data_IF_942903513425
#
_entry.id   IF_942903513425
#
_cell.length_a   1.000
_cell.length_b   1.000
_cell.length_c   1.000
_cell.angle_alpha   90.00
_cell.angle_beta   90.00
_cell.angle_gamma   90.00
#
_symmetry.space_group_name_H-M   'P 1'
#
loop_
_entity.id
_entity.type
_entity.pdbx_description
1 polymer ?
#
# COMPACT_ATOMS: atom_id res chain seq x y z
N UNK A 1 -28.23 14.14 -20.11
CA UNK A 1 -27.98 12.92 -18.99
C UNK A 1 -27.21 13.86 -17.79
N UNK A 2 -27.43 14.32 -16.53
CA UNK A 2 -26.16 15.09 -15.81
C UNK A 2 -25.53 13.79 -15.45
N UNK A 3 -24.24 13.46 -15.95
CA UNK A 3 -22.95 12.42 -14.99
C UNK A 3 -23.92 12.51 -13.44
N UNK A 4 -23.90 10.86 -13.38
CA UNK A 4 -23.97 10.43 -11.85
C UNK A 4 -23.41 10.79 -10.88
N UNK A 5 -23.42 11.47 -9.49
CA UNK A 5 -22.26 11.77 -8.69
C UNK A 5 -21.43 10.40 -8.54
N UNK A 6 -20.32 10.95 -8.51
CA UNK A 6 -18.80 9.63 -8.09
C UNK A 6 -19.31 8.86 -6.81
N UNK A 7 -19.29 8.06 -6.80
CA UNK A 7 -19.13 6.91 -5.65
C UNK A 7 -17.67 6.46 -4.91
N UNK A 8 -16.83 6.61 -5.78
CA UNK A 8 -15.45 6.25 -5.12
C UNK A 8 -14.55 7.31 -6.25
N UNK A 9 -13.77 7.97 -4.77
CA UNK A 9 -12.76 8.83 -5.50
C UNK A 9 -11.49 7.88 -5.65
N UNK A 10 -10.35 7.62 -6.38
CA UNK A 10 -9.43 7.02 -6.53
C UNK A 10 -8.41 7.94 -6.67
N UNK A 11 -7.23 8.11 -5.79
CA UNK A 11 -6.25 8.93 -5.74
C UNK A 11 -4.93 7.85 -5.72
N UNK A 12 -4.26 8.22 -6.81
CA UNK A 12 -2.88 8.07 -7.26
C UNK A 12 -2.03 8.96 -7.12
N UNK A 13 -1.04 8.80 -6.42
CA UNK A 13 0.09 9.97 -6.48
C UNK A 13 1.63 9.28 -7.03
N UNK A 14 2.51 10.05 -7.72
CA UNK A 14 3.48 9.70 -8.36
C UNK A 14 4.53 11.09 -8.14
N UNK A 15 5.81 10.77 -7.54
CA UNK A 15 6.90 11.89 -8.05
C UNK A 15 7.78 11.76 -8.98
N UNK A 16 6.99 10.75 -10.17
CA UNK A 16 7.42 10.93 -11.55
C UNK A 16 6.27 11.31 -12.70
N UNK A 17 6.39 10.64 -13.60
CA UNK A 17 5.94 11.53 -14.83
C UNK A 17 4.24 10.58 -15.25
N UNK A 18 3.08 11.25 -15.74
CA UNK A 18 1.96 10.23 -15.77
C UNK A 18 2.73 8.86 -16.69
N UNK A 19 3.38 8.58 -17.05
CA UNK A 19 3.95 7.08 -17.80
C UNK A 19 3.81 5.99 -16.61
N UNK A 20 4.33 6.50 -14.97
CA UNK A 20 4.09 5.78 -13.83
C UNK A 20 2.83 5.14 -13.50
N UNK A 21 1.92 6.06 -13.92
CA UNK A 21 0.72 5.89 -13.63
C UNK A 21 0.18 5.08 -14.53
N UNK A 22 -0.05 5.24 -15.84
CA UNK A 22 -0.61 4.80 -17.19
C UNK A 22 -0.93 3.58 -16.79
N UNK A 23 0.14 2.51 -16.43
CA UNK A 23 -0.83 0.73 -16.45
C UNK A 23 -1.80 0.99 -14.91
N UNK A 24 -1.73 1.67 -13.97
CA UNK A 24 -3.00 1.76 -12.79
C UNK A 24 -4.16 2.50 -13.70
N UNK A 25 -3.83 3.50 -14.52
CA UNK A 25 -5.26 4.09 -14.84
C UNK A 25 -5.52 3.35 -15.88
N UNK A 26 -4.93 2.30 -16.85
CA UNK A 26 -5.72 0.98 -17.87
C UNK A 26 -6.82 -0.08 -16.97
N UNK A 27 -6.04 0.16 -15.32
CA UNK A 27 -6.86 -0.99 -14.64
C UNK A 27 -8.15 -0.45 -14.41
N UNK A 28 -7.93 1.16 -13.56
CA UNK A 28 -8.73 1.87 -13.17
C UNK A 28 -9.74 2.21 -14.48
N UNK A 29 -9.55 2.22 -16.01
CA UNK A 29 -10.75 3.03 -16.60
C UNK A 29 -11.34 1.04 -17.45
N UNK A 30 -10.91 0.25 -17.15
CA UNK A 30 -11.78 -1.22 -17.06
C UNK A 30 -12.42 -1.50 -15.68
N UNK A 31 -12.91 -0.19 -15.07
CA UNK A 31 -13.54 -1.05 -13.33
C UNK A 31 -15.31 -0.90 -14.13
N UNK A 32 -16.01 -1.88 -14.00
CA UNK A 32 -17.15 -2.33 -14.29
C UNK A 32 -18.19 -0.93 -14.34
N UNK A 33 -17.40 0.14 -12.92
CA UNK A 33 -18.99 1.41 -12.91
C UNK A 33 -17.63 2.24 -13.10
N UNK A 34 -16.44 2.17 -14.11
CA UNK A 34 -15.58 3.59 -14.21
C UNK A 34 -16.03 4.52 -14.23
N UNK A 35 -17.58 4.65 -14.49
CA UNK A 35 -18.36 6.15 -15.43
C UNK A 35 -19.02 6.64 -13.73
N UNK A 36 -18.69 6.08 -12.71
CA UNK A 36 -18.94 6.44 -11.44
C UNK A 36 -17.78 6.38 -10.46
N UNK A 37 -16.58 6.49 -11.16
CA UNK A 37 -15.37 6.69 -10.28
C UNK A 37 -14.90 7.78 -10.79
N UNK A 38 -13.96 8.79 -9.50
CA UNK A 38 -13.40 10.20 -10.06
C UNK A 38 -11.63 9.26 -9.31
N UNK A 39 -10.99 9.93 -10.03
CA UNK A 39 -9.46 9.98 -10.33
C UNK A 39 -9.05 10.80 -9.90
N UNK A 40 -8.21 11.08 -8.93
CA UNK A 40 -7.06 12.29 -8.75
C UNK A 40 -5.90 12.02 -8.90
N UNK A 41 -5.68 12.72 -9.78
CA UNK A 41 -3.73 12.13 -9.81
C UNK A 41 -2.34 13.16 -9.22
N UNK A 42 -2.21 12.53 -8.50
CA UNK A 42 -0.94 13.56 -7.18
C UNK A 42 -0.01 13.90 -8.13
N UNK A 43 1.09 14.96 -8.32
CA UNK A 43 2.41 14.86 -8.51
C UNK A 43 2.90 16.18 -8.20
N UNK A 44 4.57 16.07 -8.14
CA UNK A 44 4.79 17.86 -7.84
C UNK A 44 3.86 18.80 -8.75
N UNK A 45 3.80 18.40 -10.37
CA UNK A 45 3.14 19.66 -10.85
C UNK A 45 1.70 19.22 -11.81
N UNK A 46 0.91 19.75 -12.28
CA UNK A 46 -0.56 19.31 -12.71
C UNK A 46 0.25 18.57 -14.33
N UNK A 47 1.82 19.32 -14.63
CA UNK A 47 2.05 19.10 -16.26
C UNK A 47 2.65 17.63 -16.17
N UNK A 48 3.06 17.45 -14.96
CA UNK A 48 3.68 15.98 -14.87
C UNK A 48 2.74 15.09 -15.47
N UNK A 49 1.64 15.25 -15.81
CA UNK A 49 0.66 14.14 -16.59
C UNK A 49 0.21 14.66 -17.74
N UNK A 50 1.18 15.36 -18.52
CA UNK A 50 0.81 16.06 -19.99
C UNK A 50 1.38 14.91 -21.16
N UNK A 51 2.00 13.64 -20.49
CA UNK A 51 2.45 12.82 -20.96
C UNK A 51 1.39 11.54 -21.64
N UNK A 52 0.21 11.89 -20.69
CA UNK A 52 -0.62 10.84 -20.78
C UNK A 52 -2.05 11.19 -21.79
N UNK A 53 -2.60 10.55 -22.58
CA UNK A 53 -3.14 11.20 -23.93
C UNK A 53 -4.93 10.82 -23.30
N UNK A 54 -5.52 12.17 -23.57
CA UNK A 54 -6.74 12.21 -23.43
C UNK A 54 -7.66 11.20 -22.50
N UNK A 55 -7.85 10.17 -23.69
CA UNK A 55 -8.50 8.82 -24.16
C UNK A 55 -8.07 8.35 -22.52
N UNK A 56 -7.06 7.81 -21.81
CA UNK A 56 -6.56 7.21 -21.35
C UNK A 56 -7.20 7.88 -19.61
N UNK A 57 -7.51 9.07 -19.96
CA UNK A 57 -8.59 9.66 -18.70
C UNK A 57 -10.16 9.69 -19.02
N UNK A 58 -10.66 9.71 -19.97
CA UNK A 58 -12.28 9.70 -20.63
C UNK A 58 -13.11 8.63 -20.22
N UNK A 59 -12.82 7.11 -19.90
CA UNK A 59 -13.74 6.95 -19.22
C UNK A 59 -13.99 7.17 -17.63
N UNK A 60 -13.75 8.06 -16.52
CA UNK A 60 -13.80 7.97 -15.80
C UNK A 60 -15.27 8.80 -15.34
N UNK A 61 -16.02 9.14 -14.47
CA UNK A 61 -16.83 10.40 -14.09
C UNK A 61 -16.37 11.47 -13.93
N UNK A 62 -14.97 11.73 -13.58
CA UNK A 62 -13.84 12.83 -13.70
C UNK A 62 -12.35 12.39 -13.71
N UNK A 63 -11.83 13.08 -13.75
CA UNK A 63 -10.23 13.19 -13.97
C UNK A 63 -9.32 14.41 -13.70
N UNK A 64 -9.06 14.51 -12.30
CA UNK A 64 -8.31 15.68 -12.15
C UNK A 64 -6.66 15.53 -11.79
N UNK A 65 -5.89 16.45 -12.46
CA UNK A 65 -4.65 16.92 -12.27
C UNK A 65 -4.17 17.60 -10.95
N UNK A 66 -3.61 16.98 -9.73
CA UNK A 66 -2.94 18.13 -8.59
C UNK A 66 -1.32 18.28 -8.76
N UNK A 67 -1.09 19.57 -8.90
CA UNK A 67 0.44 19.74 -8.60
C UNK A 67 0.38 20.00 -7.30
N UNK A 68 1.55 19.41 -5.49
CA UNK A 68 1.36 19.77 -4.92
C UNK A 68 2.57 20.09 -4.34
N UNK A 69 3.72 20.32 -4.97
CA UNK A 69 5.20 20.45 -4.74
C UNK A 69 5.79 19.12 -5.05
N UNK A 70 7.21 19.17 -5.25
CA UNK A 70 7.80 17.71 -4.58
C UNK A 70 7.39 17.28 -3.49
N UNK A 71 7.88 15.85 -3.34
CA UNK A 71 7.36 14.79 -1.99
C UNK A 71 8.34 13.91 -1.95
N UNK A 72 8.77 13.41 -0.76
CA UNK A 72 9.14 11.75 -0.55
C UNK A 72 8.69 11.45 0.12
N UNK A 73 7.19 11.39 0.16
CA UNK A 73 6.14 9.93 1.04
C UNK A 73 4.94 10.52 0.27
N UNK A 74 4.53 9.36 -0.46
CA UNK A 74 3.31 8.82 -1.28
C UNK A 74 2.02 9.41 -0.49
N UNK A 75 2.06 9.04 1.22
CA UNK A 75 1.03 8.96 2.01
C UNK A 75 0.47 10.56 2.31
N UNK A 76 1.70 11.13 2.36
CA UNK A 76 1.35 12.82 2.61
C UNK A 76 0.75 13.03 1.45
N UNK A 77 1.55 12.85 0.15
CA UNK A 77 0.84 13.27 -0.80
C UNK A 77 -0.51 13.22 -1.04
N UNK A 78 -1.36 12.21 -0.54
CA UNK A 78 -3.20 12.42 -0.73
C UNK A 78 -4.09 13.16 -0.12
N UNK A 79 -2.70 13.95 1.16
CA UNK A 79 -4.06 15.02 2.02
C UNK A 79 -4.80 15.57 1.03
N UNK A 80 -4.08 16.44 0.14
CA UNK A 80 -4.83 17.39 -0.57
C UNK A 80 -5.80 16.47 -1.31
N UNK A 81 -5.81 15.30 -2.03
CA UNK A 81 -6.52 14.76 -2.61
C UNK A 81 -7.79 14.38 -1.98
N UNK A 82 -7.44 13.58 -1.18
CA UNK A 82 -8.68 13.84 0.39
C UNK A 82 -9.51 14.77 0.49
N UNK A 83 -9.12 16.15 0.54
CA UNK A 83 -9.65 17.28 0.69
C UNK A 83 -10.30 17.93 -0.46
N UNK A 84 -10.06 17.61 -1.75
CA UNK A 84 -10.18 18.13 -2.85
C UNK A 84 -11.55 16.89 -3.74
N UNK A 85 -11.33 15.48 -3.16
CA UNK A 85 -12.25 14.38 -3.43
C UNK A 85 -13.47 14.86 -3.53
N UNK A 86 -14.48 14.50 -4.30
CA UNK A 86 -16.11 14.67 -4.40
C UNK A 86 -17.37 13.56 -4.03
N UNK A 87 -16.14 12.25 -4.19
CA UNK A 87 -17.14 10.99 -3.65
C UNK A 87 -17.16 10.99 -2.30
N UNK A 88 -18.14 10.58 -1.63
CA UNK A 88 -18.04 10.27 -0.31
C UNK A 88 -16.90 8.94 0.52
N UNK A 89 -16.80 8.11 -0.59
CA UNK A 89 -15.33 7.19 -0.52
C UNK A 89 -14.28 7.42 -1.16
N UNK A 90 -13.25 7.56 -0.38
CA UNK A 90 -11.67 7.60 -1.00
C UNK A 90 -10.91 6.48 -0.74
N UNK A 91 -10.32 5.90 -1.86
CA UNK A 91 -9.06 5.21 -2.08
C UNK A 91 -7.70 5.29 -2.37
N UNK A 92 -7.09 5.16 -1.48
CA UNK A 92 -5.45 5.56 -1.49
C UNK A 92 -4.72 3.85 -2.44
N UNK A 93 -4.73 4.53 -3.81
CA UNK A 93 -3.54 3.75 -4.84
C UNK A 93 -2.49 3.94 -5.00
N UNK A 94 -1.21 2.57 -4.56
CA UNK A 94 0.02 3.07 -5.36
C UNK A 94 -0.21 3.21 -6.64
N UNK A 95 1.15 3.74 -7.47
CA UNK A 95 0.81 3.33 -8.60
C UNK A 95 1.61 2.62 -9.72
N UNK A 96 1.54 1.61 -8.88
CA UNK A 96 1.63 -0.11 -9.19
C UNK A 96 1.14 -0.77 -8.83
N UNK A 97 0.00 -0.71 -8.49
CA UNK A 97 -1.28 -1.95 -8.32
C UNK A 97 -2.33 -1.74 -9.24
N UNK A 98 -2.92 -2.92 -9.88
CA UNK A 98 -3.87 -3.45 -11.01
C UNK A 98 -4.72 -4.15 -10.57
N UNK A 99 -5.82 -3.04 -10.25
CA UNK A 99 -7.11 -3.53 -9.98
C UNK A 99 -7.64 -4.28 -10.62
N UNK A 100 -8.85 -5.53 -10.13
CA UNK A 100 -9.55 -6.54 -11.39
C UNK A 100 -11.16 -5.75 -11.77
N UNK A 101 -11.22 -5.71 -13.14
CA UNK A 101 -12.23 -5.14 -13.30
C UNK A 101 -13.77 -5.05 -12.56
N UNK A 102 -13.92 -6.32 -11.43
CA UNK A 102 -15.19 -5.43 -10.56
C UNK A 102 -14.31 -5.18 -8.97
N UNK A 103 -13.31 -4.71 -9.02
CA UNK A 103 -12.79 -4.18 -7.90
C UNK A 103 -13.52 -2.38 -7.22
N UNK A 104 -13.90 -1.85 -7.98
CA UNK A 104 -14.54 -0.68 -7.59
C UNK A 104 -15.79 -0.77 -7.33
N UNK A 105 -16.52 -1.66 -7.86
CA UNK A 105 -17.85 -1.74 -7.63
C UNK A 105 -17.97 -3.04 -6.37
N UNK A 106 -16.99 -3.64 -5.99
CA UNK A 106 -16.86 -4.28 -4.99
C UNK A 106 -16.68 -3.64 -3.48
N UNK A 107 -15.83 -2.46 -3.74
CA UNK A 107 -15.51 -1.55 -2.85
C UNK A 107 -16.49 -1.13 -2.20
N UNK A 108 -17.39 -0.54 -3.44
CA UNK A 108 -18.53 0.50 -2.79
C UNK A 108 -19.99 -0.18 -2.06
N UNK A 109 -20.03 -1.77 -2.79
CA UNK A 109 -21.18 -2.73 -2.26
C UNK A 109 -20.59 -2.89 -0.90
N UNK A 110 -18.94 -3.46 -0.50
CA UNK A 110 -18.06 -3.33 0.70
C UNK A 110 -19.18 -1.99 2.05
N UNK A 111 -19.03 -0.70 1.69
CA UNK A 111 -19.44 0.50 2.60
C UNK A 111 -20.45 0.25 2.53
N UNK A 112 -21.27 -0.42 2.12
CA UNK A 112 -23.42 -0.57 2.32
C UNK A 112 -23.32 -1.05 3.83
N UNK A 113 -22.22 -1.56 4.55
CA UNK A 113 -22.17 -1.80 5.64
C UNK A 113 -21.42 -1.06 6.34
N UNK A 114 -21.58 -1.24 8.27
CA UNK A 114 -21.19 -0.41 8.95
C UNK A 114 -19.35 0.04 8.84
N UNK A 115 -18.92 -0.22 7.55
CA UNK A 115 -17.16 -0.39 7.84
C UNK A 115 -16.41 1.49 7.97
N UNK A 116 -15.99 1.85 8.38
CA UNK A 116 -14.82 3.18 8.11
C UNK A 116 -13.50 3.00 7.16
N UNK A 117 -13.55 1.69 7.06
CA UNK A 117 -12.29 1.42 6.21
C UNK A 117 -12.71 -0.19 5.38
N UNK A 118 -12.27 -0.47 4.37
CA UNK A 118 -12.36 -1.41 3.04
C UNK A 118 -11.45 -1.88 2.22
N UNK A 119 -10.65 -3.16 3.22
CA UNK A 119 -9.54 -3.57 2.67
C UNK A 119 -9.45 -4.29 1.29
N UNK A 120 -8.51 -4.22 0.50
CA UNK A 120 -8.74 -5.09 -1.00
C UNK A 120 -7.85 -6.61 -0.31
N UNK A 121 -7.87 -7.32 -0.88
CA UNK A 121 -7.36 -8.72 -1.52
C UNK A 121 -5.85 -8.34 -2.89
N UNK A 122 -4.50 -8.61 -2.33
CA UNK A 122 -3.64 -8.02 -3.08
C UNK A 122 -3.04 -9.42 -3.16
N UNK A 123 -2.66 -9.32 -4.75
CA UNK A 123 -1.93 -10.58 -5.27
C UNK A 123 -0.55 -10.45 -5.98
N UNK A 124 0.39 -11.00 -6.08
CA UNK A 124 1.33 -10.68 -6.73
C UNK A 124 1.31 -10.84 -8.20
N UNK A 125 1.60 -9.37 -8.71
CA UNK A 125 1.50 -9.43 -10.21
C UNK A 125 2.67 -9.93 -10.85
N UNK A 126 4.14 -9.72 -10.52
CA UNK A 126 5.23 -10.26 -11.18
C UNK A 126 5.92 -11.55 -10.18
N UNK A 127 5.41 -12.59 -10.78
CA UNK A 127 5.56 -13.88 -10.04
C UNK A 127 7.07 -15.07 -10.41
N UNK A 128 7.55 -14.35 -11.28
CA UNK A 128 8.84 -14.99 -11.99
C UNK A 128 10.09 -15.34 -11.16
N UNK A 129 10.20 -14.30 -9.84
CA UNK A 129 11.01 -14.41 -9.18
C UNK A 129 10.82 -14.87 -8.10
N UNK A 130 12.06 -15.20 -7.26
CA UNK A 130 11.63 -15.42 -5.73
C UNK A 130 11.78 -14.20 -4.72
N UNK A 131 12.55 -13.60 -5.16
CA UNK A 131 12.51 -11.78 -4.72
C UNK A 131 10.67 -11.18 -4.74
N UNK A 132 10.26 -11.09 -5.70
CA UNK A 132 8.78 -10.67 -5.76
C UNK A 132 7.77 -11.35 -5.03
N UNK A 133 8.32 -12.61 -5.34
CA UNK A 133 7.32 -13.50 -3.52
C UNK A 133 7.49 -13.28 -2.57
N UNK A 134 9.13 -13.23 -2.25
CA UNK A 134 9.34 -12.73 -0.23
C UNK A 134 8.99 -11.70 -0.80
N UNK A 135 8.99 -10.20 -1.27
CA UNK A 135 8.55 -8.82 -0.96
C UNK A 135 7.03 -8.95 -0.75
N UNK A 136 6.04 -9.84 -1.55
CA UNK A 136 4.76 -10.00 -1.73
C UNK A 136 4.40 -10.59 0.26
N UNK A 137 4.86 -11.78 0.32
CA UNK A 137 4.72 -12.78 1.66
C UNK A 137 4.99 -11.66 2.64
N UNK A 138 5.80 -10.93 2.48
CA UNK A 138 6.12 -9.99 3.74
C UNK A 138 5.23 -8.60 3.92
N UNK A 139 4.94 -7.98 2.73
CA UNK A 139 3.96 -6.62 2.45
C UNK A 139 2.61 -6.64 2.50
N UNK A 140 2.05 -8.17 2.13
CA UNK A 140 0.80 -8.62 1.70
C UNK A 140 0.04 -9.59 2.33
N UNK A 141 0.93 -10.53 2.82
CA UNK A 141 0.42 -11.87 3.18
C UNK A 141 -0.66 -12.28 4.53
N UNK A 142 -0.88 -11.24 5.18
CA UNK A 142 -2.07 -11.17 5.82
C UNK A 142 -3.62 -10.20 4.92
N UNK A 143 -3.18 -10.50 3.34
CA UNK A 143 -4.25 -9.80 3.08
C UNK A 143 -3.78 -9.82 1.36
N UNK A 144 -3.39 -11.10 1.16
CA UNK A 144 -3.53 -11.97 -0.02
C UNK A 144 -4.61 -12.74 0.11
N UNK A 145 -4.44 -13.80 -1.59
CA UNK A 145 -5.47 -14.77 -1.47
C UNK A 145 -6.02 -15.58 -0.64
N UNK A 146 -5.13 -15.78 0.34
CA UNK A 146 -5.67 -16.51 1.57
C UNK A 146 -5.97 -16.13 2.61
N UNK A 147 -6.57 -14.48 2.61
CA UNK A 147 -7.26 -14.21 3.35
C UNK A 147 -8.36 -14.59 3.76
N UNK A 148 -9.45 -14.63 4.78
CA UNK A 148 -10.58 -14.82 5.02
C UNK A 148 -11.02 -13.19 4.68
N UNK A 149 -12.71 -13.13 4.27
CA UNK A 149 -13.04 -12.01 4.52
C UNK A 149 -13.79 -11.70 5.47
N UNK A 150 -14.48 -10.60 5.87
CA UNK A 150 -15.29 -10.02 7.00
C UNK A 150 -14.16 -8.64 7.53
N UNK A 151 -15.26 -8.76 8.98
CA UNK A 151 -14.68 -7.91 9.62
C UNK A 151 -13.39 -8.17 10.42
N UNK A 152 -12.76 -7.14 10.49
CA UNK A 152 -10.39 -7.56 10.86
C UNK A 152 -10.28 -6.59 11.54
N UNK A 153 -9.41 -6.57 12.51
CA UNK A 153 -8.49 -5.85 13.25
C UNK A 153 -7.45 -5.01 12.07
N UNK A 154 -7.08 -5.03 11.20
CA UNK A 154 -6.07 -4.87 10.42
C UNK A 154 -6.23 -4.80 8.71
N UNK A 155 -6.46 -3.98 7.75
CA UNK A 155 -6.14 -3.98 6.57
C UNK A 155 -4.10 -3.16 6.34
N UNK A 156 -4.16 -3.12 5.10
CA UNK A 156 -3.10 -2.56 4.40
C UNK A 156 -3.59 -0.89 4.71
N UNK A 157 -2.91 0.13 4.90
CA UNK A 157 -3.29 1.31 4.69
C UNK A 157 -3.28 1.90 3.42
N UNK A 158 -2.47 1.60 2.27
CA UNK A 158 -2.10 1.99 0.85
C UNK A 158 -3.16 0.79 0.34
N UNK A 159 -3.93 1.11 -0.77
CA UNK A 159 -4.72 -0.22 -1.52
C UNK A 159 -6.23 -0.60 -1.12
N UNK A 160 -6.10 0.48 -0.04
CA UNK A 160 -7.46 0.34 0.46
C UNK A 160 -8.38 1.83 0.78
N UNK A 161 -9.64 1.36 0.93
CA UNK A 161 -10.65 2.91 0.66
C UNK A 161 -11.43 2.93 2.33
N UNK A 162 -11.39 4.34 2.26
CA UNK A 162 -12.04 4.84 3.69
C UNK A 162 -13.51 5.85 3.53
N UNK A 163 -13.99 5.65 3.88
CA UNK A 163 -15.31 7.14 4.53
C UNK A 163 -14.57 8.40 4.13
N UNK A 164 -14.71 8.98 3.68
CA UNK A 164 -14.12 10.60 3.32
C UNK A 164 -14.48 11.34 4.28
N UNK A 165 -15.37 11.30 4.90
CA UNK A 165 -15.60 12.47 6.60
C UNK A 165 -14.84 11.88 7.75
N UNK A 166 -14.82 10.33 7.24
CA UNK A 166 -13.72 10.10 8.49
C UNK A 166 -12.57 10.09 8.65
N UNK A 167 -11.95 10.40 7.37
CA UNK A 167 -10.14 10.99 6.49
C UNK A 167 -10.54 12.55 7.23
N UNK A 168 -11.55 13.49 6.72
CA UNK A 168 -11.39 14.99 6.98
C UNK A 168 -11.71 15.23 8.56
N UNK A 169 -12.24 14.15 9.22
CA UNK A 169 -12.38 14.61 10.61
C UNK A 169 -11.06 14.64 11.64
N UNK A 170 -9.97 14.17 10.41
CA UNK A 170 -8.73 14.17 11.48
C UNK A 170 -8.49 16.15 11.20
N UNK A 171 -9.12 16.70 10.47
CA UNK A 171 -8.70 18.45 10.38
C UNK A 171 -7.17 18.43 9.89
N UNK A 172 -6.52 19.40 10.59
CA UNK A 172 -5.15 19.71 10.05
C UNK A 172 -4.19 18.61 11.09
N UNK A 173 -4.87 17.61 11.52
CA UNK A 173 -4.07 16.38 11.91
C UNK A 173 -3.54 15.15 10.68
N UNK A 174 -4.65 15.65 9.72
CA UNK A 174 -4.55 14.55 9.05
C UNK A 174 -3.24 13.84 8.47
N UNK A 175 -1.92 15.11 8.23
CA UNK A 175 -1.30 14.86 7.54
C UNK A 175 -0.14 14.30 8.53
N UNK A 176 -0.02 14.21 9.69
CA UNK A 176 0.82 13.17 10.59
C UNK A 176 -0.12 11.85 10.71
N UNK A 177 -0.72 11.50 11.02
CA UNK A 177 -1.62 10.65 10.83
C UNK A 177 -1.51 9.59 9.69
N UNK A 178 -1.89 10.17 8.64
CA UNK A 178 -1.36 9.50 7.32
C UNK A 178 -0.26 9.19 6.64
N UNK A 179 1.05 9.81 7.46
CA UNK A 179 2.33 9.34 6.99
C UNK A 179 2.89 7.62 7.33
N UNK A 180 3.68 7.67 6.81
CA UNK A 180 4.29 6.29 7.17
C UNK A 180 4.34 5.77 8.05
N UNK A 181 4.99 6.59 8.71
CA UNK A 181 5.56 6.29 10.72
C UNK A 181 4.21 6.99 11.31
N UNK A 182 3.43 7.28 10.66
CA UNK A 182 2.09 7.93 11.61
C UNK A 182 0.95 6.68 12.11
N UNK A 183 0.22 6.96 12.32
CA UNK A 183 -0.91 5.85 13.02
C UNK A 183 -2.37 6.07 13.06
N UNK A 184 -2.65 6.29 11.43
CA UNK A 184 -3.82 6.17 10.94
C UNK A 184 -4.90 4.85 11.66
N UNK A 185 -4.32 3.38 11.31
CA UNK A 185 -5.24 2.61 11.48
C UNK A 185 -5.26 2.19 12.72
N UNK A 186 -4.38 2.61 14.12
CA UNK A 186 -4.66 2.15 15.17
C UNK A 186 -5.31 3.43 15.79
N UNK A 187 -5.31 4.96 15.50
CA UNK A 187 -6.12 5.33 16.01
C UNK A 187 -7.82 5.51 15.69
N UNK A 188 -7.87 5.12 14.34
CA UNK A 188 -9.03 4.88 13.73
C UNK A 188 -9.64 3.62 14.71
N UNK A 189 -8.81 2.86 15.00
CA UNK A 189 -9.61 1.61 15.99
C UNK A 189 -9.40 2.00 17.38
N UNK A 190 -8.65 2.60 17.35
CA UNK A 190 -8.82 3.17 18.86
C UNK A 190 -10.05 4.27 18.45
N UNK A 191 -10.76 4.83 18.14
CA UNK A 191 -11.59 5.73 18.42
C UNK A 191 -12.93 4.73 17.75
N UNK A 192 -12.66 3.43 17.63
CA UNK A 192 -14.16 2.72 17.68
C UNK A 192 -14.78 2.53 16.20
N UNK A 193 -13.84 2.83 14.81
CA UNK A 193 -13.69 1.95 13.88
C UNK A 193 -13.70 1.01 13.27
N UNK A 194 -14.34 0.62 12.65
CA UNK A 194 -14.66 -0.95 12.16
C UNK A 194 -13.92 -1.31 10.90
N UNK A 195 -13.08 -2.00 10.53
CA UNK A 195 -12.81 -2.55 8.90
C UNK A 195 -13.31 -3.82 8.29
N UNK A 196 -13.27 -3.92 7.15
CA UNK A 196 -14.04 -4.81 6.47
C UNK A 196 -12.87 -5.31 5.82
N UNK A 197 -12.45 -6.48 4.99
CA UNK A 197 -11.87 -7.24 4.16
C UNK A 197 -12.67 -7.33 3.22
N UNK A 198 -13.05 -7.08 2.01
CA UNK A 198 -13.38 -7.41 1.00
C UNK A 198 -12.99 -8.43 -0.26
N UNK A 199 -13.30 -9.32 -0.31
CA UNK A 199 -12.87 -10.62 -1.34
C UNK A 199 -12.78 -10.42 -2.15
N UNK A 200 -14.05 -10.05 -2.90
CA UNK A 200 -14.11 -9.27 -4.00
C UNK A 200 -13.34 -8.11 -4.63
N UNK A 201 -13.17 -7.30 -3.79
CA UNK A 201 -12.00 -6.61 -4.16
C UNK A 201 -10.38 -6.56 -4.17
N UNK A 202 -10.05 -7.07 -5.46
CA UNK A 202 -8.81 -7.73 -6.09
C UNK A 202 -8.27 -6.51 -6.70
N UNK A 203 -6.97 -6.66 -6.49
CA UNK A 203 -5.79 -6.26 -7.01
C UNK A 203 -4.37 -7.05 -7.39
N UNK A 204 -3.59 -6.91 -8.39
CA UNK A 204 -2.52 -7.15 -8.10
C UNK A 204 -1.44 -5.85 -8.10
N UNK A 205 -0.05 -6.54 -7.09
CA UNK A 205 0.57 -5.42 -6.44
C UNK A 205 2.05 -5.45 -7.24
N UNK A 206 2.86 -4.90 -8.02
CA UNK A 206 3.60 -5.02 -8.65
C UNK A 206 5.18 -4.60 -7.41
N UNK A 207 6.33 -5.74 -7.44
CA UNK A 207 7.01 -5.79 -6.36
C UNK A 207 8.49 -5.69 -7.04
N UNK A 208 9.46 -5.30 -6.45
CA UNK A 208 10.63 -5.09 -6.49
C UNK A 208 11.15 -6.57 -7.43
N UNK A 209 11.57 -7.01 -8.59
CA UNK A 209 12.36 -8.07 -9.13
C UNK A 209 13.77 -7.89 -8.39
N UNK A 210 14.58 -6.98 -8.16
CA UNK A 210 15.81 -6.97 -8.05
C UNK A 210 15.82 -7.20 -6.42
N UNK A 211 16.88 -8.58 -5.85
CA UNK A 211 16.97 -8.76 -4.78
C UNK A 211 17.53 -7.70 -3.81
N UNK A 212 18.52 -6.78 -4.35
CA UNK A 212 19.07 -5.24 -3.31
C UNK A 212 18.08 -4.81 -3.47
N UNK A 213 17.24 -4.33 -4.05
CA UNK A 213 16.20 -3.14 -3.94
C UNK A 213 15.53 -3.63 -2.94
N UNK A 214 15.00 -4.88 -2.58
CA UNK A 214 14.05 -5.66 -1.96
C UNK A 214 14.52 -6.18 -0.63
N UNK A 215 16.06 -6.27 -0.32
CA UNK A 215 16.59 -6.46 1.55
C UNK A 215 16.53 -4.96 1.80
N UNK A 216 17.17 -4.00 0.82
CA UNK A 216 17.34 -2.60 0.88
C UNK A 216 15.82 -1.96 1.79
N UNK A 217 14.94 -1.98 0.81
CA UNK A 217 13.82 -2.07 1.40
C UNK A 217 12.88 -2.74 2.65
N UNK A 218 13.19 -3.68 2.71
CA UNK A 218 12.88 -4.76 4.13
C UNK A 218 13.53 -4.29 4.81
N UNK A 219 14.81 -3.73 5.02
CA UNK A 219 15.63 -3.00 5.87
C UNK A 219 15.68 -1.90 6.87
N UNK A 220 14.51 -0.69 5.59
CA UNK A 220 14.66 0.07 6.14
C UNK A 220 12.88 0.35 6.37
N UNK A 221 12.17 -0.53 5.84
CA UNK A 221 10.77 -0.50 6.30
C UNK A 221 10.66 -1.56 7.41
N UNK A 222 11.78 -2.14 7.91
CA UNK A 222 11.62 -2.92 9.69
C UNK A 222 12.63 -2.22 10.26
N UNK A 223 13.24 -1.15 10.19
CA UNK A 223 13.81 -0.30 10.80
C UNK A 223 12.75 0.75 11.23
N UNK A 224 11.97 1.79 10.46
CA UNK A 224 11.20 2.38 10.44
C UNK A 224 9.82 1.76 11.84
N UNK A 225 9.52 0.61 11.34
CA UNK A 225 8.48 0.26 11.80
C UNK A 225 8.76 0.10 13.55
N UNK A 226 9.71 -0.58 13.73
CA UNK A 226 10.04 -0.45 14.99
C UNK A 226 10.13 0.50 15.86
N UNK A 227 10.91 1.51 15.31
CA UNK A 227 10.80 3.18 15.80
C UNK A 227 9.58 3.43 16.30
N UNK A 228 8.55 3.47 15.02
CA UNK A 228 7.33 4.07 15.10
C UNK A 228 6.31 3.30 15.99
N UNK A 229 6.36 2.10 16.25
CA UNK A 229 5.95 1.13 17.12
C UNK A 229 6.25 1.78 18.74
N UNK A 230 7.36 1.73 19.03
CA UNK A 230 8.31 2.22 20.04
C UNK A 230 7.84 3.80 20.51
N UNK A 231 7.56 4.77 19.70
CA UNK A 231 6.71 5.89 20.04
C UNK A 231 5.17 6.27 20.00
N UNK A 232 4.57 5.05 19.10
CA UNK A 232 3.75 5.23 19.42
C UNK A 232 2.35 4.46 20.61
N UNK A 233 3.67 3.63 21.27
CA UNK A 233 3.03 2.80 22.94
C UNK A 233 4.18 3.53 23.52
N UNK A 234 4.54 4.85 23.33
CA UNK A 234 5.37 5.52 24.51
C UNK A 234 6.66 4.35 25.36
N UNK A 235 7.39 4.02 24.38
CA UNK A 235 8.50 2.67 24.81
C UNK A 235 9.35 3.42 26.38
N UNK A 236 10.06 3.29 26.93
CA UNK A 236 10.87 3.51 27.97
C UNK A 236 11.98 2.76 27.38
N UNK A 237 13.28 3.31 27.26
CA UNK A 237 14.71 2.62 26.36
C UNK A 237 15.02 1.45 26.89
N UNK A 238 14.65 1.11 28.31
CA UNK A 238 14.97 -0.55 28.55
C UNK A 238 13.64 -1.23 28.01
N UNK A 239 12.70 -0.86 28.00
CA UNK A 239 11.70 -1.81 27.21
C UNK A 239 12.07 -1.90 25.61
N UNK A 240 12.45 -0.59 24.75
CA UNK A 240 12.91 -0.70 23.36
C UNK A 240 14.57 -1.57 23.74
N UNK A 241 15.38 -1.53 24.57
CA UNK A 241 16.81 -2.30 24.84
C UNK A 241 15.91 -3.86 24.30
N UNK A 242 15.06 -4.29 25.51
CA UNK A 242 15.16 -5.35 25.87
C UNK A 242 14.26 -6.16 24.44
N UNK A 243 13.70 -5.42 23.20
CA UNK A 243 13.08 -5.77 22.48
C UNK A 243 13.96 -5.78 21.18
N UNK A 244 15.05 -4.98 21.37
CA UNK A 244 16.37 -5.24 20.46
C UNK A 244 17.07 -6.10 20.64
N UNK A 245 17.39 -6.56 21.75
CA UNK A 245 18.05 -7.97 22.65
C UNK A 245 17.47 -8.97 22.00
N UNK A 246 15.73 -9.09 22.33
CA UNK A 246 14.76 -10.65 21.65
C UNK A 246 15.00 -10.54 20.65
N UNK A 247 15.31 -9.28 19.61
CA UNK A 247 15.06 -9.52 18.15
C UNK A 247 15.46 -10.85 17.62
N UNK A 248 16.57 -11.61 17.42
CA UNK A 248 16.77 -12.76 17.35
C UNK A 248 15.47 -13.98 16.91
N UNK A 249 14.42 -13.76 17.91
CA UNK A 249 12.97 -14.46 18.38
C UNK A 249 12.71 -14.29 17.46
N UNK A 250 12.24 -12.51 16.51
CA UNK A 250 11.50 -12.44 15.61
C UNK A 250 10.98 -13.18 14.21
N UNK A 251 12.59 -13.54 13.68
CA UNK A 251 12.45 -14.33 12.56
C UNK A 251 11.09 -15.96 12.49
N UNK A 252 11.61 -16.26 14.07
CA UNK A 252 10.66 -17.54 13.95
C UNK A 252 9.04 -16.94 14.29
N UNK A 253 8.95 -16.24 15.31
CA UNK A 253 7.58 -15.79 15.79
C UNK A 253 6.78 -15.22 14.33
N UNK A 254 7.43 -14.92 13.51
CA UNK A 254 7.14 -14.26 12.09
C UNK A 254 6.65 -15.49 11.34
N UNK A 255 7.67 -16.11 11.01
CA UNK A 255 6.86 -17.59 10.85
C UNK A 255 6.25 -17.95 10.84
N UNK A 256 6.13 -18.69 12.09
CA UNK A 256 5.00 -19.15 13.02
C UNK A 256 3.62 -18.70 12.62
N UNK A 257 3.57 -16.86 12.63
CA UNK A 257 2.51 -16.37 12.16
C UNK A 257 2.30 -16.12 10.56
N UNK A 258 3.09 -16.29 9.79
CA UNK A 258 2.74 -16.67 8.19
C UNK A 258 2.57 -17.92 7.76
N UNK A 259 2.80 -19.33 8.43
CA UNK A 259 2.93 -20.81 8.07
C UNK A 259 1.52 -21.07 8.00
N UNK A 260 0.31 -20.64 8.62
CA UNK A 260 -1.20 -20.82 8.11
C UNK A 260 -1.42 -20.52 6.51
N UNK A 261 -0.95 -19.06 6.65
CA UNK A 261 -1.32 -18.30 4.96
C UNK A 261 -0.36 -19.54 4.01
N UNK A 262 1.07 -19.45 4.07
CA UNK A 262 2.25 -20.20 3.59
C UNK A 262 1.49 -21.98 2.92
N UNK A 263 0.89 -22.34 3.75
CA UNK A 263 0.87 -23.44 3.93
C UNK A 263 -1.11 -23.58 3.09
N UNK A 264 -1.67 -22.55 3.51
CA UNK A 264 -2.57 -22.58 2.14
C UNK A 264 -2.51 -22.22 0.76
N UNK A 265 -1.36 -21.21 0.64
CA UNK A 265 -1.21 -20.70 -0.15
C UNK A 265 -0.80 -20.96 -1.80
N UNK A 266 -1.68 -20.64 -2.85
CA UNK A 266 -1.59 -21.06 -4.58
C UNK A 266 -0.26 -21.98 -4.80
N UNK A 267 0.79 -20.54 -4.56
CA UNK A 267 2.12 -20.42 -4.66
C UNK A 267 3.16 -21.60 -4.10
N UNK A 268 2.42 -22.77 -2.94
CA UNK A 268 3.09 -23.56 -2.55
C UNK A 268 4.59 -24.51 -3.03
N UNK A 269 3.81 -24.56 -4.08
CA UNK A 269 4.81 -25.61 -5.04
C UNK A 269 6.36 -25.02 -5.62
N UNK A 270 6.20 -23.42 -5.34
CA UNK A 270 7.67 -22.50 -5.49
C UNK A 270 7.90 -22.25 -3.56
N UNK A 271 7.59 -23.34 -3.45
CA UNK A 271 8.05 -22.51 -1.97
C UNK A 271 9.69 -23.34 -1.64
N UNK A 272 10.25 -24.26 -2.27
CA UNK A 272 11.75 -24.60 -2.60
C UNK A 272 12.74 -23.46 -2.92
N UNK A 273 11.86 -22.79 -3.98
CA UNK A 273 12.60 -21.42 -4.59
C UNK A 273 12.24 -20.12 -3.62
N UNK A 274 11.56 -20.02 -2.68
CA UNK A 274 11.38 -18.98 -2.02
C UNK A 274 11.69 -18.78 -1.00
N UNK A 275 11.72 -20.02 -0.07
CA UNK A 275 12.42 -20.32 1.02
C UNK A 275 13.92 -19.95 1.85
N UNK A 276 14.52 -20.01 0.98
CA UNK A 276 15.85 -19.81 1.78
C UNK A 276 16.50 -18.14 1.73
N UNK A 277 15.25 -17.55 0.29
CA UNK A 277 15.69 -16.09 0.55
C UNK A 277 14.28 -15.14 1.64
N UNK A 278 13.18 -15.78 1.51
CA UNK A 278 12.69 -15.72 2.77
C UNK A 278 12.71 -16.15 3.88
N UNK A 279 14.00 -16.65 4.32
CA UNK A 279 14.70 -17.15 5.85
C UNK A 279 15.31 -16.01 5.72
N UNK A 280 16.29 -15.58 5.22
CA UNK A 280 17.40 -14.30 5.36
C UNK A 280 16.55 -13.17 5.21
N UNK A 281 15.62 -12.73 4.34
CA UNK A 281 15.02 -11.75 4.56
C UNK A 281 13.89 -11.42 6.28
N UNK A 282 13.76 -12.40 6.68
CA UNK A 282 12.95 -13.04 7.90
C UNK A 282 14.11 -12.29 9.21
N UNK A 283 15.35 -12.92 8.86
CA UNK A 283 16.83 -12.59 9.74
C UNK A 283 16.91 -10.90 9.41
N UNK A 284 17.22 -10.70 8.38
CA UNK A 284 17.33 -9.13 7.98
C UNK A 284 16.49 -8.16 8.50
N UNK A 285 15.12 -8.85 8.69
CA UNK A 285 14.35 -8.24 9.22
C UNK A 285 14.12 -7.87 10.61
N UNK A 286 14.34 -8.56 11.34
CA UNK A 286 14.99 -8.78 12.78
C UNK A 286 16.20 -7.69 13.30
N UNK A 287 16.70 -7.92 12.32
CA UNK A 287 18.24 -6.95 12.16
C UNK A 287 17.81 -5.21 12.28
N UNK A 288 16.98 -5.21 11.36
CA UNK A 288 16.51 -4.03 10.72
C UNK A 288 15.37 -3.51 12.32
N UNK A 289 14.54 -4.57 12.51
CA UNK A 289 14.34 -3.98 14.01
C UNK A 289 14.31 -3.29 14.98
N UNK A 290 15.79 -4.80 15.21
CA UNK A 290 16.49 -4.07 16.42
C UNK A 290 17.42 -2.82 16.58
N UNK A 291 17.65 -2.61 14.86
CA UNK A 291 18.07 -1.69 15.37
C UNK A 291 17.44 -0.13 15.06
N UNK A 292 15.80 -0.36 14.44
CA UNK A 292 14.96 0.81 14.93
C UNK A 292 14.28 1.22 16.69
N UNK A 293 14.49 -0.33 17.18
CA UNK A 293 14.33 -0.13 18.73
C UNK A 293 15.97 0.21 19.45
N UNK A 294 16.89 -0.13 19.35
CA UNK A 294 18.28 0.92 20.14
C UNK A 294 18.45 1.90 19.19
N UNK A 295 18.25 2.10 18.22
CA UNK A 295 18.86 4.18 17.98
C UNK A 295 17.83 4.26 16.95
N UNK A 296 16.60 4.36 17.21
CA UNK A 296 15.53 5.08 16.03
C UNK A 296 15.62 4.80 14.85
N UNK A 297 14.42 5.09 14.04
CA UNK A 297 13.52 5.09 12.64
C UNK A 297 15.06 5.53 11.67
N UNK A 298 16.13 7.05 11.96
CA UNK A 298 16.63 7.22 11.73
C UNK A 298 16.18 8.12 10.07
N UNK A 299 16.79 7.91 8.51
CA UNK A 299 15.95 8.75 7.45
C UNK A 299 15.14 7.20 6.81
N UNK A 300 15.27 6.28 7.51
CA UNK A 300 14.83 4.98 7.25
C UNK A 300 12.82 4.67 6.71
N UNK A 301 12.67 5.39 7.48
CA UNK A 301 11.10 5.92 7.16
C UNK A 301 11.21 6.39 5.25
N UNK A 302 11.57 7.71 4.83
CA UNK A 302 12.04 8.61 3.88
C UNK A 302 12.50 7.51 2.57
N UNK A 303 13.71 6.45 3.29
CA UNK A 303 14.27 5.36 2.12
C UNK A 303 13.43 4.54 1.99
N UNK A 304 12.11 3.89 2.79
CA UNK A 304 11.45 3.10 2.38
C UNK A 304 10.51 3.46 1.25
N UNK A 305 10.33 4.80 1.56
CA UNK A 305 9.23 5.53 0.59
C UNK A 305 9.73 5.68 -1.36
N UNK A 306 11.04 6.04 -1.14
CA UNK A 306 11.62 6.29 -2.47
C UNK A 306 11.37 4.85 -3.09
N UNK A 307 11.03 3.87 -2.76
CA UNK A 307 10.61 2.36 -3.66
C UNK A 307 8.96 2.39 -4.00
N UNK A 308 8.39 3.06 -2.76
CA UNK A 308 7.18 3.28 -3.14
C UNK A 308 6.53 4.34 -4.29
N UNK A 309 7.41 5.36 -4.40
CA UNK A 309 6.98 6.75 -5.56
C UNK A 309 7.18 6.13 -7.03
N UNK A 310 8.78 4.91 -7.31
CA UNK A 310 8.68 4.76 -8.79
C UNK A 310 9.17 3.04 -8.24
N UNK A 311 8.46 2.18 -9.00
CA UNK A 311 8.92 1.00 -9.54
C UNK A 311 9.72 0.66 -10.42
N UNK A 312 10.01 1.74 -11.40
CA UNK A 312 10.58 0.82 -12.48
C UNK A 312 12.11 0.67 -12.39
N UNK A 313 13.04 1.28 -11.87
CA UNK A 313 14.55 1.05 -11.16
C UNK A 313 14.57 -0.01 -10.25
N UNK A 314 13.61 -0.80 -10.02
CA UNK A 314 13.51 -1.68 -8.66
C UNK A 314 13.02 -3.08 -9.49
N UNK A 315 13.22 -3.25 -11.01
CA UNK A 315 12.88 -4.24 -11.99
C UNK A 315 13.75 -4.83 -12.39
N UNK A 316 14.47 -5.86 -12.83
CA UNK A 316 14.55 -6.47 -13.96
C UNK A 316 14.33 -6.17 -15.11
N UNK A 317 15.27 -6.70 -15.70
CA UNK A 317 14.82 -6.30 -17.61
C UNK A 317 13.80 -6.73 -18.03
N UNK A 318 13.01 -7.86 -17.73
CA UNK A 318 12.02 -8.72 -18.06
C UNK A 318 10.69 -7.98 -17.71
N UNK A 319 10.95 -7.94 -15.97
CA UNK A 319 9.54 -6.97 -15.22
C UNK A 319 9.21 -5.51 -16.39
N UNK A 320 10.56 -5.40 -16.42
CA UNK A 320 10.64 -3.62 -16.86
C UNK A 320 9.84 -3.57 -17.79
N UNK A 321 10.20 -4.77 -19.22
CA UNK A 321 9.96 -5.01 -20.10
C UNK A 321 8.35 -5.31 -20.19
N UNK A 322 7.95 -5.69 -19.26
CA UNK A 322 6.75 -6.41 -19.25
C UNK A 322 5.86 -5.23 -18.34
N UNK A 323 6.11 -4.96 -17.34
CA UNK A 323 5.59 -3.42 -16.89
C UNK A 323 5.45 -1.98 -16.95
N UNK A 324 6.23 -1.95 -17.62
CA UNK A 324 6.70 -0.15 -18.39
C UNK A 324 6.49 0.08 -19.56
N UNK A 325 6.29 -0.81 -20.43
CA UNK A 325 6.27 -0.89 -21.70
C UNK A 325 4.33 0.28 -21.85
#
# INVERSE_FOLDING_TARGET
MTAAAPALTVLVATSGRGRTVRRTLRHLSAQTIAERVEVILIGPEASSFDDLAPAETAGFAHCRRLGIGPFDEVERAFVPGIRAATAPLVALLENHVYPEPDWAAAIVRAFEGPWSAVGSIITNANTDTATSWVEHLMTYGRHDETARGGEVARIPRNNSAFRRDVLLAFGDGLPDVLARDGGLLDTLRRDGHRFFRETGARMRHLNPSLTRSMLRLRFHSGRASADTRARAEGWSRGRRMLYAVASPAFPLLRLRAMWPGLRAHPARAEMPVIAPLLALTLVLDAVAQATGFAFGAGRSAVKAGLYDLDREPHLDAADRARFMA
#
